data_IF_309223577057
#
_entry.id   IF_309223577057
#
_cell.length_a   1.000
_cell.length_b   1.000
_cell.length_c   1.000
_cell.angle_alpha   90.00
_cell.angle_beta   90.00
_cell.angle_gamma   90.00
#
_symmetry.space_group_name_H-M   'P 1'
#
loop_
_entity.id
_entity.type
_entity.pdbx_description
1 polymer ?
#
# COMPACT_ATOMS: atom_id res chain seq x y z
N UNK A 1 -8.64 0.40 18.51
CA UNK A 1 -7.95 -0.57 18.12
C UNK A 1 -7.68 -1.81 18.70
N UNK A 2 -7.40 -1.99 19.55
CA UNK A 2 -6.54 -3.30 20.16
C UNK A 2 -8.02 -4.24 20.00
N UNK A 3 -9.21 -4.22 20.25
CA UNK A 3 -10.37 -5.25 20.01
C UNK A 3 -10.13 -5.52 19.12
N UNK A 4 -9.97 -4.83 17.40
CA UNK A 4 -9.93 -5.62 16.04
C UNK A 4 -9.00 -6.04 15.85
N UNK A 5 -7.78 -5.77 16.32
CA UNK A 5 -6.51 -6.38 16.24
C UNK A 5 -6.52 -7.65 17.06
N UNK A 6 -7.00 -7.83 18.14
CA UNK A 6 -7.22 -9.49 18.67
C UNK A 6 -7.76 -10.06 17.62
N UNK A 7 -9.01 -9.61 17.26
CA UNK A 7 -9.48 -10.67 16.08
C UNK A 7 -9.63 -10.90 15.19
N UNK A 8 -8.70 -9.64 14.00
CA UNK A 8 -7.45 -10.38 13.22
C UNK A 8 -6.62 -11.68 13.63
N UNK A 9 -5.53 -11.00 14.36
CA UNK A 9 -5.31 -12.18 15.18
C UNK A 9 -5.61 -13.32 15.97
N UNK A 10 -6.68 -13.32 16.55
CA UNK A 10 -7.61 -14.95 16.59
C UNK A 10 -8.17 -15.37 15.63
N UNK A 11 -8.34 -14.55 14.57
CA UNK A 11 -8.53 -15.08 13.03
C UNK A 11 -8.03 -16.20 12.23
N UNK A 12 -6.33 -16.06 12.76
CA UNK A 12 -5.36 -16.66 12.54
C UNK A 12 -4.19 -15.53 11.34
N UNK A 13 -4.66 -14.64 11.49
CA UNK A 13 -3.54 -13.51 10.59
C UNK A 13 -2.26 -13.45 11.06
N UNK A 14 -1.08 -13.41 10.83
CA UNK A 14 0.03 -12.91 11.49
C UNK A 14 0.73 -11.57 10.95
N UNK A 15 -0.23 -10.54 10.06
CA UNK A 15 0.28 -9.70 9.83
C UNK A 15 -0.65 -8.85 9.14
N UNK A 16 -0.81 -7.48 9.17
CA UNK A 16 -2.08 -6.52 9.16
C UNK A 16 -1.18 -5.27 7.54
N UNK A 17 -1.95 -5.16 6.76
CA UNK A 17 -1.98 -3.77 5.91
C UNK A 17 -2.54 -2.54 6.21
N UNK A 18 -1.93 -1.71 6.29
CA UNK A 18 -2.03 -0.26 7.17
C UNK A 18 -1.97 0.49 5.67
N UNK A 19 -3.04 1.28 5.54
CA UNK A 19 -2.91 2.48 4.94
C UNK A 19 -2.67 3.89 5.41
N UNK A 20 -2.14 4.90 5.37
CA UNK A 20 -1.99 5.86 5.51
C UNK A 20 -2.34 7.04 4.88
N UNK A 21 -3.51 7.72 5.14
CA UNK A 21 -4.20 8.67 3.97
C UNK A 21 -3.91 10.12 4.06
N UNK A 22 -2.84 10.14 2.90
CA UNK A 22 -2.06 11.87 3.66
C UNK A 22 -3.10 12.99 3.44
N UNK A 23 -3.95 12.88 2.83
CA UNK A 23 -4.99 14.37 2.87
C UNK A 23 -5.72 13.97 4.14
N UNK A 24 -5.63 13.05 5.37
CA UNK A 24 -6.24 12.77 6.65
C UNK A 24 -5.41 13.58 7.29
N UNK A 25 -3.93 13.23 7.27
CA UNK A 25 -2.75 13.81 8.06
C UNK A 25 -2.89 15.45 7.93
N UNK A 26 -2.71 15.54 6.44
CA UNK A 26 -2.35 17.11 6.28
C UNK A 26 -3.47 17.63 5.40
N UNK A 27 -4.58 18.40 6.12
CA UNK A 27 -5.70 18.79 5.83
C UNK A 27 -5.74 19.81 5.28
N UNK A 28 -4.70 20.84 5.57
CA UNK A 28 -3.83 22.24 5.46
C UNK A 28 -2.45 21.57 4.90
N UNK A 29 -1.94 22.45 3.63
CA UNK A 29 -0.67 22.26 3.38
C UNK A 29 0.41 22.92 4.59
N UNK A 30 1.21 22.12 5.44
CA UNK A 30 2.24 22.29 6.12
C UNK A 30 1.96 21.91 7.41
N UNK A 31 0.51 21.68 7.54
CA UNK A 31 -0.04 21.26 8.95
C UNK A 31 -0.33 19.92 8.84
N UNK A 32 0.36 19.11 9.44
CA UNK A 32 0.06 17.64 10.17
C UNK A 32 -0.84 17.46 11.30
N UNK A 33 -0.96 16.28 11.10
CA UNK A 33 -1.56 15.85 12.27
C UNK A 33 -2.00 14.45 12.41
N UNK A 34 -1.15 14.03 13.99
CA UNK A 34 -1.04 12.69 13.99
C UNK A 34 -1.53 12.42 15.50
N UNK A 35 -2.73 13.48 15.73
CA UNK A 35 -3.02 13.21 17.25
C UNK A 35 -4.58 12.09 17.39
N UNK A 36 -4.94 11.79 18.32
CA UNK A 36 -6.32 11.27 18.66
C UNK A 36 -6.39 10.00 17.43
N UNK A 37 -7.75 10.50 16.73
CA UNK A 37 -8.05 9.34 15.88
C UNK A 37 -6.81 9.20 14.83
N UNK A 38 -5.86 10.22 14.53
CA UNK A 38 -5.19 9.93 13.42
C UNK A 38 -3.86 9.23 13.77
N UNK A 39 -3.68 9.20 15.51
CA UNK A 39 -2.42 8.50 16.19
C UNK A 39 -1.89 7.34 15.52
N UNK A 40 -0.76 7.54 14.35
CA UNK A 40 -0.32 6.59 13.83
C UNK A 40 0.57 5.77 15.10
N UNK A 41 1.11 6.21 15.63
CA UNK A 41 2.14 6.16 16.58
C UNK A 41 1.91 4.93 17.63
N UNK A 42 0.87 5.39 17.97
CA UNK A 42 -0.01 4.53 18.88
C UNK A 42 -0.44 3.22 18.93
N UNK A 43 -0.97 3.59 17.07
CA UNK A 43 -1.63 2.54 16.43
C UNK A 43 -0.64 1.41 16.71
N UNK A 44 0.38 1.82 15.59
CA UNK A 44 1.51 0.59 15.74
C UNK A 44 1.84 0.15 16.77
N UNK A 45 2.26 0.64 17.60
CA UNK A 45 2.69 0.29 19.35
C UNK A 45 1.06 -0.69 19.63
N UNK A 46 0.13 -0.57 19.43
CA UNK A 46 -0.60 -1.83 19.75
C UNK A 46 -0.82 -2.93 18.76
N UNK A 47 -0.50 -2.89 17.97
CA UNK A 47 -0.05 -3.77 16.69
C UNK A 47 0.81 -4.62 17.04
N UNK A 48 2.16 -4.30 17.29
CA UNK A 48 3.27 -4.79 17.78
C UNK A 48 2.35 -5.27 19.28
N UNK A 49 2.38 -4.69 20.36
CA UNK A 49 1.56 -5.47 21.54
C UNK A 49 0.61 -6.65 21.21
N UNK A 50 -0.41 -6.63 20.12
CA UNK A 50 -0.31 -8.02 19.96
C UNK A 50 -0.15 -8.58 19.53
N UNK A 51 0.93 -8.25 18.88
CA UNK A 51 2.00 -9.09 17.93
C UNK A 51 1.76 -9.46 16.52
N UNK A 52 1.50 -8.70 15.89
CA UNK A 52 1.14 -8.77 14.83
C UNK A 52 2.00 -7.86 13.91
N UNK A 53 2.46 -8.55 12.99
CA UNK A 53 3.23 -8.17 11.74
C UNK A 53 2.37 -7.01 10.98
N UNK A 54 3.22 -5.90 10.35
CA UNK A 54 2.24 -4.71 9.63
C UNK A 54 3.26 -4.69 8.23
N UNK A 55 2.65 -4.66 7.08
CA UNK A 55 3.04 -4.04 5.89
C UNK A 55 2.12 -2.49 5.82
N UNK A 56 3.08 -1.44 5.95
CA UNK A 56 2.54 0.01 5.76
C UNK A 56 2.59 0.63 4.54
N UNK A 57 1.54 0.87 4.08
CA UNK A 57 1.04 1.75 2.97
C UNK A 57 0.76 3.61 3.00
N UNK A 58 1.80 4.30 2.99
CA UNK A 58 1.67 5.18 3.08
C UNK A 58 1.36 6.19 2.07
N UNK A 59 1.26 5.51 0.53
CA UNK A 59 0.83 6.34 -0.53
C UNK A 59 2.10 6.34 -1.25
N UNK A 60 2.00 7.73 -1.74
CA UNK A 60 1.29 9.08 -1.57
C UNK A 60 -0.28 8.66 -2.35
N UNK A 61 -0.83 8.14 -3.11
CA UNK A 61 -1.74 7.44 -3.55
C UNK A 61 -2.12 5.88 -3.36
N UNK A 62 -3.25 6.06 -2.59
CA UNK A 62 -3.61 4.50 -1.83
C UNK A 62 -4.55 4.00 -2.41
N UNK A 63 -6.03 5.04 -2.99
CA UNK A 63 -6.69 4.36 -3.80
C UNK A 63 -7.87 4.08 -1.95
N UNK A 64 -8.47 3.36 -1.78
CA UNK A 64 -8.69 2.50 -0.64
C UNK A 64 -10.34 3.18 -0.38
N UNK A 65 -10.62 3.86 -1.56
CA UNK A 65 -12.06 3.68 -1.82
C UNK A 65 -12.28 4.76 -0.77
N UNK A 66 -11.50 6.17 -0.47
CA UNK A 66 -11.40 6.94 0.62
C UNK A 66 -11.14 8.44 -0.82
N UNK A 67 -10.95 9.44 0.43
CA UNK A 67 -11.63 10.81 -0.35
C UNK A 67 -10.25 11.38 -1.40
N UNK A 68 -10.30 12.05 -2.53
CA UNK A 68 -8.84 11.64 -3.47
C UNK A 68 -7.76 10.70 -3.42
N UNK A 69 -8.17 9.80 -3.15
CA UNK A 69 -7.42 8.34 -3.27
C UNK A 69 -6.47 8.49 -1.72
N UNK A 70 -6.46 9.55 -0.54
CA UNK A 70 -5.72 9.98 -0.22
C UNK A 70 -4.79 10.69 -0.51
N UNK A 71 -4.83 11.37 -1.63
CA UNK A 71 -4.38 13.04 -1.87
C UNK A 71 -4.68 14.04 -1.97
N UNK A 72 -4.08 15.46 -0.81
CA UNK A 72 -4.69 16.32 -0.05
C UNK A 72 -5.62 16.52 -1.04
N UNK A 73 -6.70 17.62 -1.24
CA UNK A 73 -7.29 18.30 -1.76
C UNK A 73 -6.16 19.82 -2.60
N UNK A 74 -5.78 20.00 -1.86
CA UNK A 74 -4.89 21.52 -2.45
C UNK A 74 -3.59 21.34 -3.20
N UNK A 75 -3.23 19.66 -3.31
CA UNK A 75 -2.74 19.34 -4.41
C UNK A 75 -3.11 19.83 -5.40
N UNK A 76 -4.38 19.54 -6.13
CA UNK A 76 -5.03 19.19 -7.16
C UNK A 76 -5.18 20.71 -7.77
N UNK A 77 -4.95 21.90 -7.00
CA UNK A 77 -5.07 23.37 -7.45
C UNK A 77 -3.82 24.23 -7.77
N UNK A 78 -2.53 23.75 -7.38
CA UNK A 78 -1.10 23.67 -7.87
C UNK A 78 -0.88 24.00 -9.45
N UNK A 79 -0.36 24.32 -9.78
CA UNK A 79 -0.46 25.12 -10.94
C UNK A 79 0.89 24.22 -11.77
N UNK A 80 0.54 24.02 -12.64
CA UNK A 80 1.71 22.64 -13.49
C UNK A 80 2.03 21.80 -12.65
N UNK A 81 1.05 21.48 -11.89
CA UNK A 81 1.34 20.17 -11.23
C UNK A 81 0.90 18.75 -11.97
N UNK A 82 1.38 17.63 -12.24
CA UNK A 82 1.69 16.08 -12.91
C UNK A 82 1.57 15.33 -11.17
N UNK A 83 0.12 15.11 -10.96
CA UNK A 83 -0.03 13.83 -9.58
C UNK A 83 0.13 12.53 -10.44
N UNK A 84 0.48 11.83 -9.36
CA UNK A 84 0.90 10.48 -9.88
C UNK A 84 1.96 10.25 -11.19
N UNK A 85 3.15 11.37 -10.88
CA UNK A 85 3.98 11.13 -12.28
C UNK A 85 5.75 11.67 -11.79
N UNK A 86 6.45 11.35 -12.56
CA UNK A 86 7.84 11.59 -12.31
C UNK A 86 8.43 13.15 -12.80
N UNK A 87 7.39 13.67 -11.32
CA UNK A 87 6.95 15.30 -12.00
C UNK A 87 7.97 16.03 -10.97
N UNK A 88 9.06 16.68 -10.53
CA UNK A 88 9.55 17.37 -9.44
C UNK A 88 8.97 18.06 -8.86
N UNK A 89 7.72 19.02 -9.19
CA UNK A 89 6.84 19.95 -8.30
C UNK A 89 5.72 18.56 -7.52
N UNK A 90 5.27 17.95 -7.95
CA UNK A 90 4.77 16.46 -7.42
C UNK A 90 5.33 15.85 -6.29
N UNK A 91 6.51 15.42 -6.84
CA UNK A 91 7.36 14.75 -6.46
C UNK A 91 8.02 15.65 -4.86
N UNK A 92 8.48 17.30 -5.10
CA UNK A 92 8.72 18.16 -3.70
C UNK A 92 7.66 17.94 -2.62
N UNK A 93 6.10 17.85 -3.04
CA UNK A 93 5.39 17.49 -1.99
C UNK A 93 4.91 16.36 -1.24
N UNK A 94 5.44 14.79 -2.31
CA UNK A 94 5.55 13.65 -1.62
C UNK A 94 6.55 13.68 -0.42
N UNK A 95 7.63 14.14 -0.95
CA UNK A 95 8.95 14.22 -0.17
C UNK A 95 8.85 14.82 1.08
N UNK A 96 7.92 16.03 1.16
CA UNK A 96 7.54 16.42 2.52
C UNK A 96 6.66 15.86 3.42
N UNK A 97 5.39 15.32 2.53
CA UNK A 97 4.72 13.65 3.06
C UNK A 97 5.40 12.69 3.82
N UNK A 98 6.30 12.51 3.33
CA UNK A 98 7.38 11.08 3.81
C UNK A 98 7.97 11.48 4.54
N UNK A 99 8.92 12.54 4.93
CA UNK A 99 9.65 13.45 5.86
C UNK A 99 8.72 13.21 7.00
N UNK A 100 7.78 13.64 6.99
CA UNK A 100 6.55 13.74 8.20
C UNK A 100 6.13 12.23 8.58
N UNK A 101 5.45 11.47 7.85
CA UNK A 101 5.06 10.01 7.81
C UNK A 101 6.20 8.60 8.38
N UNK A 102 7.07 8.97 7.73
CA UNK A 102 8.47 7.96 8.03
C UNK A 102 8.95 8.46 9.21
N UNK A 103 9.28 10.03 9.74
CA UNK A 103 9.66 10.52 11.32
C UNK A 103 8.88 9.56 11.76
N UNK A 104 7.73 9.05 11.86
CA UNK A 104 6.83 8.25 12.98
C UNK A 104 7.04 6.80 12.10
N UNK A 105 7.11 6.23 11.07
CA UNK A 105 6.72 5.20 11.06
C UNK A 105 8.67 4.08 11.48
N UNK A 106 9.48 4.98 11.54
CA UNK A 106 10.62 4.74 11.29
C UNK A 106 11.33 3.83 12.42
N UNK A 107 10.99 4.07 14.06
CA UNK A 107 10.80 3.18 15.57
C UNK A 107 10.22 1.93 14.92
N UNK A 108 8.90 1.99 14.31
CA UNK A 108 8.32 0.50 13.99
C UNK A 108 8.74 -0.35 13.17
N UNK A 109 10.13 -0.25 12.34
CA UNK A 109 10.23 -0.90 11.25
C UNK A 109 11.03 -1.94 12.30
N UNK A 110 10.84 -3.07 11.87
CA UNK A 110 10.93 -4.87 12.51
C UNK A 110 12.55 -4.23 12.99
N UNK A 111 13.30 -3.29 11.81
CA UNK A 111 15.11 -3.42 11.93
C UNK A 111 15.29 -2.77 13.24
N UNK A 112 14.18 -1.89 13.75
CA UNK A 112 14.38 -0.92 14.68
C UNK A 112 13.48 -1.58 16.21
N UNK A 113 13.33 -2.47 16.25
CA UNK A 113 12.58 -3.52 17.29
C UNK A 113 10.72 -3.53 16.70
N UNK A 114 10.34 -2.50 15.86
CA UNK A 114 9.01 -2.60 15.52
C UNK A 114 8.60 -4.04 14.99
N UNK A 115 7.63 -3.62 14.23
CA UNK A 115 6.64 -4.68 13.66
C UNK A 115 6.24 -4.60 12.45
N UNK A 116 6.79 -3.53 11.42
CA UNK A 116 6.83 -2.65 9.95
C UNK A 116 7.49 -3.93 9.79
N UNK A 117 7.69 -4.80 8.60
CA UNK A 117 7.86 -5.60 7.47
C UNK A 117 8.21 -5.58 6.31
N UNK A 118 7.76 -4.57 5.72
CA UNK A 118 7.19 -3.99 4.47
C UNK A 118 6.62 -3.02 4.44
N UNK A 119 7.06 -1.85 3.84
CA UNK A 119 6.40 -0.61 3.01
C UNK A 119 6.38 -0.36 1.74
N UNK A 120 5.01 -0.21 1.14
CA UNK A 120 4.64 0.05 -0.43
C UNK A 120 4.67 1.41 -0.72
N UNK A 121 5.38 1.17 -1.58
CA UNK A 121 5.30 2.99 -2.94
C UNK A 121 4.16 2.57 -3.69
N UNK A 122 3.58 4.00 -3.57
CA UNK A 122 2.49 3.72 -4.52
C UNK A 122 1.33 2.84 -4.46
N UNK A 123 0.21 2.84 -5.26
CA UNK A 123 -0.94 1.99 -5.36
C UNK A 123 -1.14 1.53 -6.87
N UNK A 124 -1.06 0.44 -6.85
CA UNK A 124 -1.76 0.39 -8.57
C UNK A 124 -1.83 1.04 -9.65
N UNK A 125 -0.51 1.60 -9.55
CA UNK A 125 -0.28 2.72 -10.69
C UNK A 125 -0.42 1.65 -11.79
N UNK A 126 -0.63 0.84 -12.09
CA UNK A 126 -0.99 0.34 -13.89
C UNK A 126 -2.59 0.42 -14.00
N UNK A 127 -3.34 1.33 -13.29
CA UNK A 127 -4.68 1.68 -13.66
C UNK A 127 -4.61 3.28 -13.51
N UNK A 128 -3.38 3.70 -13.62
CA UNK A 128 -3.11 5.43 -13.55
C UNK A 128 -2.34 5.50 -14.79
N UNK A 129 -2.69 6.49 -15.81
CA UNK A 129 -1.84 6.85 -17.10
C UNK A 129 -0.50 7.70 -16.61
N UNK A 130 0.41 7.02 -16.19
CA UNK A 130 1.80 7.57 -15.70
C UNK A 130 2.98 7.24 -17.15
N UNK A 131 3.30 8.52 -16.87
CA UNK A 131 4.80 8.77 -18.36
C UNK A 131 5.61 7.80 -18.22
N UNK A 132 6.09 7.68 -17.18
CA UNK A 132 7.37 6.91 -16.36
C UNK A 132 6.98 6.29 -15.84
N UNK A 133 6.80 5.38 -15.63
CA UNK A 133 6.19 4.49 -14.26
C UNK A 133 7.25 3.88 -13.58
N UNK A 134 8.56 3.58 -14.23
CA UNK A 134 9.78 3.03 -13.39
C UNK A 134 10.94 4.63 -12.63
N UNK A 135 10.89 5.66 -13.47
CA UNK A 135 11.82 6.37 -12.83
C UNK A 135 10.93 6.71 -11.74
N UNK A 136 9.42 7.17 -11.84
CA UNK A 136 8.67 7.41 -10.87
C UNK A 136 8.59 6.92 -9.48
N UNK A 137 8.47 5.11 -9.53
CA UNK A 137 8.43 4.17 -8.68
C UNK A 137 10.47 4.43 -8.05
N UNK A 138 11.20 4.42 -9.20
CA UNK A 138 12.49 4.94 -8.48
C UNK A 138 12.61 5.92 -7.75
N UNK A 139 12.13 7.13 -7.93
CA UNK A 139 12.31 8.78 -7.01
C UNK A 139 11.43 7.94 -5.58
N UNK A 140 10.50 7.58 -5.68
CA UNK A 140 9.61 7.29 -5.02
C UNK A 140 10.63 5.99 -3.97
N UNK A 141 11.66 5.27 -3.91
CA UNK A 141 12.33 5.00 -3.60
C UNK A 141 13.21 5.64 -3.15
N UNK A 142 14.16 6.02 -4.02
CA UNK A 142 14.77 6.75 -3.10
C UNK A 142 14.49 7.87 -2.01
N UNK A 143 13.28 8.43 -2.48
CA UNK A 143 12.83 9.61 -0.94
C UNK A 143 12.38 8.98 0.07
N UNK A 144 11.84 7.35 0.54
CA UNK A 144 11.48 6.31 0.94
C UNK A 144 12.97 6.13 2.25
N UNK A 145 13.98 5.82 1.28
CA UNK A 145 15.84 5.48 2.00
C UNK A 145 15.96 6.89 2.26
N UNK A 146 16.41 7.85 1.60
CA UNK A 146 16.86 9.17 2.56
C UNK A 146 16.16 9.87 3.61
N UNK A 147 14.72 9.12 3.85
CA UNK A 147 14.35 9.46 5.03
C UNK A 147 14.18 7.99 5.86
N UNK A 148 14.85 7.23 6.06
CA UNK A 148 15.40 5.88 7.15
C UNK A 148 13.98 4.58 7.10
N UNK A 149 13.73 4.25 5.48
CA UNK A 149 13.20 3.02 5.25
C UNK A 149 14.55 2.29 5.16
N UNK A 150 14.06 0.90 6.00
CA UNK A 150 15.43 0.10 5.96
C UNK A 150 14.47 -1.24 5.77
N UNK A 151 13.06 -1.44 5.97
CA UNK A 151 12.44 -2.62 5.66
C UNK A 151 12.49 -2.51 4.12
N UNK A 152 11.87 -4.21 3.31
CA UNK A 152 11.90 -4.37 1.85
C UNK A 152 10.61 -3.10 1.20
N UNK A 153 11.27 -2.78 0.23
CA UNK A 153 9.95 -1.89 -0.29
C UNK A 153 9.54 -2.85 -1.40
N UNK A 154 7.94 -2.36 -1.51
CA UNK A 154 7.29 -3.10 -2.27
C UNK A 154 6.40 -2.28 -3.24
N UNK A 155 6.02 -2.59 -4.96
CA UNK A 155 4.69 -2.05 -5.54
C UNK A 155 4.17 -2.61 -5.65
N UNK A 156 2.38 -2.53 -5.77
CA UNK A 156 1.56 -3.72 -5.93
C UNK A 156 1.10 -3.09 -7.39
N UNK A 157 1.24 -4.08 -8.33
CA UNK A 157 0.39 -4.08 -9.60
C UNK A 157 -0.87 -4.85 -9.24
N UNK A 158 -1.96 -3.65 -10.05
CA UNK A 158 -3.29 -4.53 -10.21
C UNK A 158 -3.29 -5.01 -11.44
N UNK A 159 -3.84 -6.10 -11.10
CA UNK A 159 -4.54 -7.20 -11.95
C UNK A 159 -3.07 -8.14 -12.63
N UNK A 160 -1.77 -7.95 -11.88
CA UNK A 160 -0.78 -8.63 -12.90
C UNK A 160 0.05 -7.76 -13.73
N UNK A 161 -0.35 -6.10 -14.20
CA UNK A 161 0.13 -4.70 -15.02
C UNK A 161 1.43 -4.61 -14.33
N UNK A 162 2.68 -5.28 -14.55
CA UNK A 162 3.97 -5.06 -13.79
C UNK A 162 4.78 -3.65 -14.27
N UNK A 163 4.80 -4.08 -15.77
CA UNK A 163 5.33 -2.90 -16.06
C UNK A 163 4.61 -1.02 -15.91
N UNK A 164 3.73 -1.26 -16.19
CA UNK A 164 2.68 0.00 -15.78
C UNK A 164 2.91 -0.19 -14.16
N UNK A 165 3.00 -1.09 -13.57
CA UNK A 165 3.22 -0.90 -12.28
C UNK A 165 4.65 0.11 -11.37
N UNK A 166 5.05 -0.33 -12.43
CA UNK A 166 7.10 0.27 -12.27
C UNK A 166 7.54 -0.68 -11.75
N UNK A 167 7.53 -2.01 -11.90
CA UNK A 167 7.95 -2.94 -10.80
C UNK A 167 9.35 -3.47 -11.72
N UNK A 168 9.76 -2.88 -12.82
CA UNK A 168 11.06 -2.64 -13.13
C UNK A 168 12.28 -1.74 -12.30
N UNK A 169 11.91 -0.63 -11.29
CA UNK A 169 12.59 0.22 -10.55
C UNK A 169 13.28 -1.12 -9.68
N UNK A 170 14.91 -0.90 -9.78
CA UNK A 170 15.93 -1.44 -8.98
C UNK A 170 15.36 -1.75 -7.50
N UNK A 171 15.88 -2.90 -6.75
CA UNK A 171 15.77 -2.59 -5.16
C UNK A 171 14.00 -2.42 -4.60
N UNK A 172 13.18 -2.64 -5.48
CA UNK A 172 12.38 -2.69 -5.05
C UNK A 172 11.01 -4.34 -5.59
N UNK A 173 10.80 -4.53 -4.84
CA UNK A 173 10.09 -5.97 -4.81
C UNK A 173 9.22 -5.93 -5.90
N UNK A 174 8.62 -7.17 -6.10
CA UNK A 174 6.86 -6.44 -6.86
C UNK A 174 5.96 -8.01 -5.98
N UNK A 175 4.33 -7.64 -5.79
CA UNK A 175 3.76 -7.50 -5.38
C UNK A 175 2.38 -7.45 -6.51
N UNK A 176 1.15 -7.82 -6.30
CA UNK A 176 0.01 -7.93 -7.03
C UNK A 176 -0.93 -7.74 -6.16
N UNK A 177 -1.71 -7.37 -6.95
CA UNK A 177 -3.45 -7.36 -6.74
C UNK A 177 -4.73 -8.35 -7.22
N UNK A 178 -5.32 -9.42 -6.79
CA UNK A 178 -5.79 -10.27 -7.77
C UNK A 178 -7.22 -9.96 -7.05
N UNK A 179 -8.33 -9.97 -8.33
CA UNK A 179 -9.88 -9.92 -7.97
C UNK A 179 -10.12 -10.90 -8.35
N UNK A 180 -10.51 -11.82 -8.34
CA UNK A 180 -11.72 -12.96 -9.12
C UNK A 180 -12.11 -13.90 -7.80
N UNK A 181 -13.03 -14.52 -8.42
CA UNK A 181 -14.62 -15.11 -7.63
C UNK A 181 -13.42 -16.73 -7.76
N UNK A 182 -13.54 -17.16 -6.44
CA UNK A 182 -13.12 -18.36 -5.99
C UNK A 182 -13.18 -19.68 -6.96
N UNK A 183 -14.11 -19.38 -7.41
CA UNK A 183 -14.88 -20.62 -8.48
C UNK A 183 -13.85 -20.28 -9.72
N UNK A 184 -13.43 -19.40 -10.33
CA UNK A 184 -12.92 -18.63 -11.43
C UNK A 184 -11.50 -19.92 -11.90
N UNK A 185 -11.72 -20.81 -12.96
CA UNK A 185 -10.78 -22.23 -13.05
C UNK A 185 -9.90 -21.17 -13.74
N UNK A 186 -9.02 -20.13 -13.80
CA UNK A 186 -7.67 -20.01 -13.79
C UNK A 186 -6.82 -19.08 -12.89
N UNK A 187 -7.54 -19.24 -11.85
CA UNK A 187 -6.95 -19.35 -9.91
C UNK A 187 -5.39 -19.34 -10.18
N UNK A 188 -4.90 -20.45 -10.47
CA UNK A 188 -3.68 -21.12 -10.49
C UNK A 188 -3.04 -21.15 -11.19
N UNK A 189 -3.03 -20.87 -12.78
CA UNK A 189 -2.73 -20.11 -13.71
C UNK A 189 -2.18 -18.61 -13.67
N UNK A 190 -3.37 -17.91 -12.93
CA UNK A 190 -2.72 -16.95 -12.66
C UNK A 190 -1.68 -16.32 -11.64
N UNK A 191 -1.93 -17.14 -10.76
CA UNK A 191 -0.67 -17.67 -9.27
C UNK A 191 0.23 -17.73 -9.57
N UNK A 192 0.68 -18.77 -10.40
CA UNK A 192 1.54 -19.12 -10.67
C UNK A 192 2.50 -18.34 -12.00
N UNK A 193 1.64 -17.87 -13.05
CA UNK A 193 1.99 -16.81 -13.75
C UNK A 193 2.89 -15.39 -13.26
N UNK A 194 1.94 -14.85 -12.06
CA UNK A 194 2.62 -13.91 -11.35
C UNK A 194 4.12 -14.53 -10.21
N UNK A 195 3.69 -15.81 -9.69
CA UNK A 195 4.84 -16.15 -9.25
C UNK A 195 5.92 -16.28 -9.66
N UNK A 196 6.12 -17.08 -11.35
CA UNK A 196 7.10 -16.78 -12.21
C UNK A 196 7.54 -15.36 -12.17
N UNK A 197 6.52 -13.85 -12.36
CA UNK A 197 7.59 -13.44 -13.08
C UNK A 197 8.35 -12.66 -11.59
N UNK A 198 7.54 -12.83 -10.51
CA UNK A 198 8.25 -12.46 -9.24
C UNK A 198 9.40 -13.10 -9.03
N UNK A 199 9.72 -14.39 -9.15
CA UNK A 199 10.93 -15.44 -8.92
C UNK A 199 11.72 -14.74 -10.21
N UNK A 200 11.84 -14.42 -11.71
CA UNK A 200 12.44 -13.69 -12.27
C UNK A 200 12.84 -12.41 -12.13
N UNK A 201 12.29 -11.66 -11.31
CA UNK A 201 12.55 -10.28 -10.64
C UNK A 201 13.22 -10.74 -9.31
N UNK A 202 13.79 -11.95 -8.82
CA UNK A 202 14.38 -12.12 -7.39
C UNK A 202 13.42 -11.70 -6.29
N UNK A 203 12.05 -11.42 -6.44
CA UNK A 203 10.90 -11.31 -5.76
C UNK A 203 10.12 -12.40 -4.85
N UNK A 204 9.64 -12.58 -3.95
CA UNK A 204 8.57 -13.14 -2.95
C UNK A 204 7.25 -12.69 -3.89
N UNK A 205 6.40 -14.34 -4.01
CA UNK A 205 5.15 -14.32 -4.18
C UNK A 205 4.14 -13.50 -3.42
N UNK A 206 3.82 -12.37 -3.25
CA UNK A 206 3.37 -11.77 -2.40
C UNK A 206 1.69 -11.08 -3.46
N UNK A 207 0.46 -11.51 -2.77
CA UNK A 207 -0.34 -11.14 -2.62
C UNK A 207 -1.08 -9.94 -2.26
N UNK A 208 -1.10 -8.35 -2.44
CA UNK A 208 -1.50 -7.72 -1.18
C UNK A 208 -2.94 -7.31 -0.76
N UNK A 209 -3.37 -7.44 -2.08
CA UNK A 209 -5.00 -7.35 -1.88
C UNK A 209 -5.67 -8.54 -2.77
N UNK A 210 -6.63 -9.17 -2.16
CA UNK A 210 -7.85 -10.40 -3.17
C UNK A 210 -8.97 -10.26 -2.30
N UNK A 211 -9.76 -11.37 -2.90
CA UNK A 211 -10.75 -11.18 -2.13
C UNK A 211 -10.78 -12.50 -1.16
N UNK A 212 -12.28 -11.82 -0.32
CA UNK A 212 -12.18 -12.96 0.85
C UNK A 212 -12.80 -14.30 1.23
N UNK A 213 -12.71 -14.98 0.12
CA UNK A 213 -13.32 -16.66 -0.14
C UNK A 213 -12.13 -17.49 0.41
N UNK A 214 -12.63 -18.23 1.27
CA UNK A 214 -12.09 -19.21 1.77
C UNK A 214 -11.29 -20.41 1.08
N UNK A 215 -12.18 -20.24 -0.21
CA UNK A 215 -11.69 -21.24 -1.24
C UNK A 215 -10.46 -20.59 -2.19
N UNK A 216 -10.72 -19.07 -2.13
CA UNK A 216 -9.56 -18.22 -3.31
C UNK A 216 -8.37 -17.90 -2.50
N UNK A 217 -8.42 -18.24 -0.83
CA UNK A 217 -7.08 -17.54 -0.12
C UNK A 217 -6.31 -19.22 -0.31
N UNK A 218 -7.07 -20.32 -0.22
CA UNK A 218 -6.22 -22.06 -0.11
C UNK A 218 -6.37 -22.06 -1.43
N UNK A 219 -6.73 -21.59 -2.81
CA UNK A 219 -5.86 -21.75 -4.21
C UNK A 219 -4.52 -21.01 -4.43
N UNK A 220 -4.63 -19.68 -3.80
CA UNK A 220 -3.82 -18.85 -3.78
C UNK A 220 -2.48 -19.48 -3.64
N UNK A 221 -2.66 -19.53 -1.71
CA UNK A 221 -1.31 -20.29 -0.91
C UNK A 221 -0.89 -21.79 -1.48
N UNK A 222 -1.79 -22.51 -1.96
CA UNK A 222 -1.40 -23.52 -2.59
C UNK A 222 -0.73 -23.35 -3.70
N UNK A 223 -1.02 -22.58 -4.24
CA UNK A 223 -0.06 -22.33 -5.65
C UNK A 223 1.26 -21.96 -5.68
N UNK A 224 1.74 -21.67 -4.35
CA UNK A 224 2.77 -21.32 -3.50
C UNK A 224 2.98 -20.04 -3.34
N UNK A 225 2.42 -18.70 -3.42
CA UNK A 225 2.23 -17.78 -2.84
C UNK A 225 2.78 -17.50 -1.45
N UNK A 226 3.29 -16.70 -1.12
CA UNK A 226 4.29 -16.56 0.32
C UNK A 226 3.46 -15.78 1.44
N UNK A 227 2.36 -14.58 0.65
CA UNK A 227 1.76 -13.68 1.59
C UNK A 227 0.75 -13.45 0.79
N UNK A 228 -0.67 -13.76 1.21
CA UNK A 228 -1.90 -13.16 0.51
C UNK A 228 -2.31 -12.32 1.48
N UNK A 229 -2.78 -11.36 1.17
CA UNK A 229 -3.95 -10.23 1.95
C UNK A 229 -5.04 -10.38 1.20
N UNK A 230 -6.12 -10.83 2.23
CA UNK A 230 -7.56 -10.58 1.93
C UNK A 230 -7.80 -9.16 2.33
N UNK A 231 -8.16 -8.26 1.20
CA UNK A 231 -8.93 -6.87 1.58
C UNK A 231 -10.86 -6.56 1.62
N UNK A 232 -11.10 -6.30 2.42
CA UNK A 232 -9.87 -6.07 3.81
C UNK A 232 -10.60 -7.22 5.33
N UNK A 233 -9.22 -7.29 5.92
CA UNK A 233 -8.90 -8.00 6.72
C UNK A 233 -10.10 -7.69 8.32
N UNK A 234 -10.16 -6.22 8.73
CA UNK A 234 -11.05 -5.81 9.46
C UNK A 234 -11.57 -4.58 8.30
N UNK A 235 -13.08 -4.29 8.60
CA UNK A 235 -13.21 -2.83 7.96
C UNK A 235 -13.89 -2.01 8.95
N UNK A 236 -13.80 -0.48 8.72
CA UNK A 236 -14.29 0.26 9.70
C UNK A 236 -15.75 1.39 9.49
N UNK A 237 -15.74 2.66 9.10
CA UNK A 237 -16.99 3.43 8.86
C UNK A 237 -16.07 4.79 8.20
N UNK A 238 -16.48 5.20 6.41
CA UNK A 238 -15.78 6.34 6.44
C UNK A 238 -16.63 7.74 6.96
N UNK A 239 -16.13 8.35 8.11
CA UNK A 239 -16.83 9.06 9.01
C UNK A 239 -17.23 10.23 8.28
N UNK A 240 -17.88 11.29 8.44
CA UNK A 240 -17.77 12.40 7.65
C UNK A 240 -17.17 12.41 6.07
N UNK A 241 -16.40 13.09 5.47
CA UNK A 241 -16.57 13.46 4.49
C UNK A 241 -15.60 12.56 3.41
N UNK A 242 -15.24 11.48 4.01
CA UNK A 242 -13.73 10.85 3.58
C UNK A 242 -14.25 9.37 3.00
N UNK A 243 -15.59 9.57 2.15
CA UNK A 243 -16.24 8.87 1.14
C UNK A 243 -14.57 8.46 -0.19
N UNK A 244 -14.29 7.91 -0.65
CA UNK A 244 -14.50 7.67 -2.46
C UNK A 244 -15.56 7.95 -2.98
N UNK A 245 -15.12 8.41 -4.46
CA UNK A 245 -16.85 8.38 -4.91
C UNK A 245 -15.45 7.68 -7.00
N UNK A 246 -16.13 6.72 -7.38
CA UNK A 246 -15.49 6.01 -8.74
C UNK A 246 -16.52 6.79 -9.21
N UNK A 247 -16.15 6.95 -10.65
CA UNK A 247 -16.69 7.04 -12.04
C UNK A 247 -16.76 6.34 -13.03
N UNK A 248 -16.47 4.79 -12.75
CA UNK A 248 -16.73 3.85 -13.59
C UNK A 248 -17.59 4.34 -14.40
N UNK A 249 -17.11 4.34 -16.31
CA UNK A 249 -17.43 4.72 -17.28
C UNK A 249 -17.60 3.37 -18.01
N UNK A 250 -18.48 2.87 -18.90
CA UNK A 250 -18.02 1.57 -19.97
C UNK A 250 -16.57 2.39 -20.00
N UNK A 251 -15.74 0.63 -20.02
CA UNK A 251 -14.58 0.46 -20.20
C UNK A 251 -13.89 0.50 -21.87
#
# INVERSE_FOLDING_TARGET
WTDRLRKVKGAGYNTIDVYVPWNYHETLEGKFDFQGEKDIDLFLSLVREVGLYVVIRPGPYICSEWDGGGLPAWLFIKEGIKIRQNDPLYLSYVRKWYEEVIRILKPHQITEGGSIILFQLENELGFFLCGDPKGYISTLKDIARDNGVTVPLIVCAGQGDYEKAGSEAEEVLTSANLYFAGDNPKVEEVATSYLNFAHKRKSVGMVMETEREPILVKRLLSAGLKMVSPYLQTSGTNLGYWHGQNNWSEP
#
